data_IF_088298994367
#
_entry.id   IF_088298994367
#
_cell.length_a   1.000
_cell.length_b   1.000
_cell.length_c   1.000
_cell.angle_alpha   90.00
_cell.angle_beta   90.00
_cell.angle_gamma   90.00
#
_symmetry.space_group_name_H-M   'P 1'
#
loop_
_entity.id
_entity.type
_entity.pdbx_description
1 polymer ?
#
# COMPACT_ATOMS: atom_id res chain seq x y z
N UNK A 1 15.86 -5.46 12.96
CA UNK A 1 15.45 -4.42 11.97
C UNK A 1 14.15 -5.33 11.90
N UNK A 2 13.21 -4.21 11.79
CA UNK A 2 11.79 -4.24 11.53
C UNK A 2 11.72 -4.37 10.11
N UNK A 3 10.57 -5.36 9.38
CA UNK A 3 10.39 -5.75 7.88
C UNK A 3 9.11 -5.72 7.79
N UNK A 4 8.66 -4.56 6.75
CA UNK A 4 7.30 -4.29 6.22
C UNK A 4 7.45 -5.15 4.89
N UNK A 5 6.09 -6.10 4.94
CA UNK A 5 5.07 -5.53 3.71
C UNK A 5 4.29 -4.87 3.03
N UNK A 6 4.54 -4.39 1.91
CA UNK A 6 4.28 -3.39 1.06
C UNK A 6 3.20 -3.43 -0.43
N UNK A 7 1.46 -3.72 -0.09
CA UNK A 7 0.71 -3.70 -1.00
C UNK A 7 0.80 -2.85 -1.72
N UNK A 8 0.85 -2.40 -3.64
CA UNK A 8 0.43 -0.83 -3.93
C UNK A 8 -0.30 -1.59 -5.31
N UNK A 9 -1.47 -0.55 -5.60
CA UNK A 9 -1.85 -0.71 -6.58
C UNK A 9 -2.35 0.95 -7.22
N UNK A 10 -2.36 0.73 -8.54
CA UNK A 10 -2.89 1.81 -9.18
C UNK A 10 -4.06 1.79 -9.46
N UNK A 11 -5.15 3.00 -8.89
CA UNK A 11 -6.42 2.74 -9.66
C UNK A 11 -6.30 3.62 -11.11
N UNK A 12 -7.16 3.09 -12.15
CA UNK A 12 -6.86 3.33 -13.23
C UNK A 12 -8.30 4.33 -13.34
N UNK A 13 -7.49 5.85 -12.79
CA UNK A 13 -8.48 6.92 -12.92
C UNK A 13 -8.20 8.25 -13.42
N UNK A 14 -8.89 7.86 -14.75
CA UNK A 14 -9.42 9.45 -15.58
C UNK A 14 -7.91 9.78 -16.74
N UNK A 15 -8.04 10.67 -17.45
CA UNK A 15 -7.01 11.42 -18.68
C UNK A 15 -6.07 12.30 -17.66
N UNK A 16 -6.14 12.28 -16.59
CA UNK A 16 -5.00 13.30 -15.75
C UNK A 16 -4.85 12.69 -14.40
N UNK A 17 -4.29 11.87 -14.32
CA UNK A 17 -3.61 11.18 -12.58
C UNK A 17 -3.64 10.06 -12.24
N UNK A 18 -2.74 9.82 -11.64
CA UNK A 18 -2.37 8.73 -11.45
C UNK A 18 -3.05 8.23 -9.99
N UNK A 19 -3.98 7.93 -9.15
CA UNK A 19 -4.16 7.53 -7.44
C UNK A 19 -3.43 5.99 -7.56
N UNK A 20 -2.60 6.09 -6.30
CA UNK A 20 -1.81 4.66 -6.32
C UNK A 20 -2.10 4.83 -4.14
N UNK A 21 -2.96 3.66 -4.40
CA UNK A 21 -2.91 3.22 -2.62
C UNK A 21 -1.95 2.23 -2.53
N UNK A 22 -1.82 2.12 -0.97
CA UNK A 22 -0.91 1.56 -0.17
C UNK A 22 -1.65 0.56 1.06
N UNK A 23 -1.27 -0.26 1.44
CA UNK A 23 -1.27 -1.20 2.32
C UNK A 23 0.03 -1.46 2.98
N UNK A 24 0.90 -1.04 4.19
CA UNK A 24 1.82 -1.46 4.58
C UNK A 24 1.37 -2.65 6.01
N UNK A 25 2.38 -3.82 5.86
CA UNK A 25 1.71 -4.98 7.08
C UNK A 25 3.31 -5.19 7.78
N UNK A 26 3.23 -5.08 9.06
CA UNK A 26 4.16 -6.34 9.75
C UNK A 26 4.65 -7.54 8.83
N UNK A 27 5.62 -8.25 8.37
CA UNK A 27 6.00 -8.92 7.81
C UNK A 27 5.73 -10.57 8.71
N UNK A 28 6.66 -10.47 9.68
CA UNK A 28 6.22 -11.23 10.82
C UNK A 28 4.76 -11.75 10.83
N UNK A 29 4.21 -11.28 10.87
CA UNK A 29 2.52 -11.39 11.79
C UNK A 29 1.39 -10.90 10.37
N UNK A 30 2.19 -10.39 9.51
CA UNK A 30 0.63 -10.17 8.43
C UNK A 30 -0.30 -8.92 8.66
N UNK A 31 0.06 -8.69 9.61
CA UNK A 31 -1.01 -7.31 10.88
C UNK A 31 -0.84 -6.14 9.69
N UNK A 32 -1.96 -5.55 9.46
CA UNK A 32 -1.73 -4.35 8.68
C UNK A 32 -1.70 -3.23 9.61
N UNK A 33 -0.26 -2.63 9.89
CA UNK A 33 0.19 -1.50 10.19
C UNK A 33 -0.05 0.15 9.72
N UNK A 34 -0.69 0.29 8.44
CA UNK A 34 -0.70 1.63 7.59
C UNK A 34 -1.63 1.42 6.89
N UNK A 35 -2.23 2.28 5.95
CA UNK A 35 -3.39 2.31 4.85
C UNK A 35 -2.40 3.83 3.90
N UNK A 36 -2.40 3.96 2.84
CA UNK A 36 -2.75 5.55 2.32
C UNK A 36 -2.91 5.32 0.97
N UNK A 37 -3.74 6.82 0.49
CA UNK A 37 -3.94 6.82 -1.12
C UNK A 37 -3.40 8.55 -1.92
#
# INVERSE_FOLDING_TARGET
ADVVEIETWCQGEGKIGTRRDWILKDFATDTVIGRAT
#
